data_IF_671590521567
#
_entry.id   IF_671590521567
#
_cell.length_a   1.000
_cell.length_b   1.000
_cell.length_c   1.000
_cell.angle_alpha   90.00
_cell.angle_beta   90.00
_cell.angle_gamma   90.00
#
_symmetry.space_group_name_H-M   'P 1'
#
loop_
_entity.id
_entity.type
_entity.pdbx_description
1 polymer ?
#
# COMPACT_ATOMS: atom_id res chain seq x y z
N UNK A 1 -35.80 -21.45 37.25
CA UNK A 1 -35.02 -21.80 38.12
C UNK A 1 -33.66 -20.94 37.68
N UNK A 2 -33.34 -19.94 38.26
CA UNK A 2 -32.42 -19.29 37.04
C UNK A 2 -30.81 -19.26 37.91
N UNK A 3 -29.79 -19.78 37.34
CA UNK A 3 -28.53 -19.84 37.58
C UNK A 3 -27.79 -18.47 36.84
N UNK A 4 -27.05 -17.71 37.63
CA UNK A 4 -26.67 -16.56 37.15
C UNK A 4 -24.89 -16.87 38.25
N UNK A 5 -23.93 -17.16 37.58
CA UNK A 5 -22.78 -16.89 37.77
C UNK A 5 -21.95 -15.61 37.54
N UNK A 6 -21.78 -14.74 38.35
CA UNK A 6 -20.47 -13.83 38.11
C UNK A 6 -19.05 -13.84 38.07
N UNK A 7 -18.53 -14.18 37.16
CA UNK A 7 -16.88 -14.64 37.42
C UNK A 7 -16.40 -12.92 37.32
N UNK A 8 -15.32 -12.66 38.66
CA UNK A 8 -14.77 -11.44 38.90
C UNK A 8 -13.27 -11.69 38.37
N UNK A 9 -12.82 -11.10 37.34
CA UNK A 9 -11.35 -11.00 37.50
C UNK A 9 -10.76 -9.69 37.75
N UNK A 10 -9.68 -10.14 39.00
CA UNK A 10 -8.95 -9.00 39.20
C UNK A 10 -7.75 -9.02 38.71
N UNK A 11 -7.85 -7.77 38.14
CA UNK A 11 -6.81 -6.99 37.49
C UNK A 11 -4.97 -6.59 38.45
N UNK A 12 -3.98 -7.55 38.23
CA UNK A 12 -3.18 -7.10 39.15
C UNK A 12 -2.15 -5.92 38.45
N UNK A 13 -1.88 -4.91 38.65
CA UNK A 13 -1.13 -3.96 39.06
C UNK A 13 0.15 -4.69 38.98
N UNK A 14 0.77 -4.69 37.56
CA UNK A 14 2.69 -4.69 37.81
C UNK A 14 3.14 -3.80 37.83
N UNK A 15 3.80 -3.09 38.05
CA UNK A 15 4.77 -1.77 38.15
C UNK A 15 6.04 -2.13 37.88
N UNK A 16 6.07 -2.19 36.36
CA UNK A 16 7.57 -2.44 35.83
C UNK A 16 8.74 -1.00 35.77
N UNK A 17 9.41 -1.04 37.04
CA UNK A 17 10.81 -0.33 36.58
C UNK A 17 11.71 -0.19 35.71
N UNK A 18 11.72 0.80 35.22
CA UNK A 18 12.50 1.12 34.38
C UNK A 18 14.03 1.91 34.51
N UNK A 19 15.10 0.57 34.35
CA UNK A 19 16.66 1.30 35.06
C UNK A 19 16.98 2.10 34.02
N UNK A 20 17.22 3.07 34.24
CA UNK A 20 17.63 4.52 33.10
C UNK A 20 19.22 3.75 33.02
N UNK A 21 19.98 3.05 32.49
CA UNK A 21 21.38 2.56 32.23
C UNK A 21 22.36 3.84 31.52
N UNK A 22 22.71 4.90 31.74
CA UNK A 22 23.52 5.57 31.10
C UNK A 22 25.13 4.94 30.82
N UNK A 23 24.84 4.46 29.32
CA UNK A 23 26.30 3.87 28.96
C UNK A 23 27.15 5.53 28.74
N UNK A 24 27.99 5.97 29.69
CA UNK A 24 29.17 6.58 29.44
C UNK A 24 30.26 5.83 28.55
N UNK A 25 30.48 6.05 27.43
CA UNK A 25 31.60 5.44 26.79
C UNK A 25 31.77 5.55 25.68
N UNK A 26 33.21 6.17 24.87
CA UNK A 26 34.22 6.41 24.85
C UNK A 26 35.13 7.32 23.89
N UNK A 27 35.52 8.18 23.80
CA UNK A 27 36.42 8.35 22.28
C UNK A 27 38.06 7.89 22.38
N UNK A 28 37.35 6.66 21.50
CA UNK A 28 38.86 6.42 20.93
C UNK A 28 39.08 6.91 19.55
N UNK A 29 39.94 7.57 20.20
CA UNK A 29 40.89 8.32 18.83
C UNK A 29 42.17 8.13 18.58
N UNK A 30 42.02 6.72 17.11
CA UNK A 30 42.56 6.31 16.06
C UNK A 30 43.62 7.00 15.54
N UNK A 31 44.83 6.21 15.20
CA UNK A 31 45.67 7.06 14.11
C UNK A 31 44.77 7.23 12.56
N UNK A 32 45.01 8.00 12.26
CA UNK A 32 44.25 8.63 10.97
C UNK A 32 45.21 8.35 9.87
N UNK A 33 44.05 6.70 9.07
CA UNK A 33 44.81 6.44 8.03
C UNK A 33 44.34 7.57 6.51
N UNK A 34 45.36 7.72 5.33
CA UNK A 34 45.04 8.48 4.96
C UNK A 34 44.44 8.01 3.81
N UNK A 35 42.53 8.27 3.92
CA UNK A 35 42.42 8.52 2.70
C UNK A 35 42.76 8.74 1.30
N UNK A 36 42.71 7.58 0.67
CA UNK A 36 43.12 8.31 -1.03
C UNK A 36 42.09 8.13 -1.54
N UNK A 37 41.54 9.43 -2.17
CA UNK A 37 39.84 9.60 -2.80
C UNK A 37 40.45 8.19 -3.76
N UNK A 38 39.30 7.17 -3.44
CA UNK A 38 39.29 6.04 -4.44
C UNK A 38 38.54 6.36 -5.52
N UNK A 39 39.44 6.91 -6.59
CA UNK A 39 38.39 7.10 -8.04
C UNK A 39 38.18 5.81 -8.26
N UNK A 40 36.30 6.07 -8.08
CA UNK A 40 35.26 5.25 -9.00
C UNK A 40 35.25 6.22 -10.34
N UNK A 41 36.06 5.19 -11.07
CA UNK A 41 36.12 5.06 -12.52
C UNK A 41 34.67 5.47 -13.14
N UNK A 42 34.33 6.89 -13.30
CA UNK A 42 32.97 6.73 -13.77
C UNK A 42 33.25 6.52 -15.37
N UNK A 43 32.55 5.42 -15.30
CA UNK A 43 32.42 4.58 -16.63
C UNK A 43 30.99 5.40 -16.98
N UNK A 44 31.09 6.02 -17.77
CA UNK A 44 30.04 7.14 -18.14
C UNK A 44 29.37 6.30 -19.67
N UNK A 45 29.36 4.96 -19.32
CA UNK A 45 28.31 4.27 -20.46
C UNK A 45 27.08 4.63 -20.00
N UNK A 46 26.65 5.60 -20.96
CA UNK A 46 25.15 5.62 -21.60
C UNK A 46 24.04 4.90 -21.20
N UNK A 47 23.81 5.48 -19.80
CA UNK A 47 22.60 4.71 -19.28
C UNK A 47 21.74 4.77 -19.83
N UNK A 48 21.17 4.02 -21.07
CA UNK A 48 20.15 4.34 -21.94
C UNK A 48 19.10 4.97 -20.85
N UNK A 49 18.51 5.89 -20.91
CA UNK A 49 16.94 6.55 -20.23
C UNK A 49 15.90 5.48 -20.45
N UNK A 50 15.74 4.71 -19.20
CA UNK A 50 15.23 3.32 -19.20
C UNK A 50 13.74 3.97 -18.64
N UNK A 51 12.11 3.86 -19.65
CA UNK A 51 11.00 4.06 -19.61
C UNK A 51 10.43 3.11 -19.03
N UNK A 52 9.23 2.74 -17.99
CA UNK A 52 8.98 2.08 -17.45
C UNK A 52 7.56 2.54 -17.32
N UNK A 53 6.75 1.13 -17.42
CA UNK A 53 4.86 1.60 -17.11
C UNK A 53 4.45 0.63 -16.10
N UNK A 54 4.37 0.86 -14.79
CA UNK A 54 3.80 -0.24 -13.76
C UNK A 54 2.07 -0.41 -13.65
N UNK A 55 1.80 -1.64 -13.92
CA UNK A 55 0.35 -1.77 -13.71
C UNK A 55 0.13 -2.50 -12.94
N UNK A 56 -1.16 -1.80 -12.17
CA UNK A 56 -1.79 -3.19 -11.15
C UNK A 56 -2.94 -3.18 -11.08
N UNK A 57 -3.42 -4.72 -11.01
CA UNK A 57 -4.71 -4.71 -10.88
C UNK A 57 -5.42 -4.81 -9.72
N UNK A 58 -6.69 -4.50 -9.35
CA UNK A 58 -6.85 -4.56 -8.04
C UNK A 58 -8.57 -5.84 -8.83
N UNK A 59 -8.19 -7.10 -7.85
CA UNK A 59 -8.58 -8.47 -8.43
C UNK A 59 -9.97 -8.35 -7.58
N UNK A 60 -9.86 -8.41 -6.38
CA UNK A 60 -11.02 -8.77 -5.00
C UNK A 60 -10.67 -7.78 -3.58
N UNK A 61 -11.96 -7.92 -3.24
CA UNK A 61 -11.68 -7.19 -1.79
C UNK A 61 -12.56 -8.71 -1.11
N UNK A 62 -12.26 -9.42 -0.24
CA UNK A 62 -12.47 -9.60 1.05
C UNK A 62 -13.38 -8.99 2.25
N UNK A 63 -14.57 -8.74 2.11
CA UNK A 63 -15.14 -8.16 3.91
C UNK A 63 -15.87 -9.03 4.14
N UNK A 64 -15.67 -10.38 4.05
CA UNK A 64 -16.95 -11.02 4.63
C UNK A 64 -18.01 -10.87 6.26
N UNK A 65 -17.64 -9.91 6.75
CA UNK A 65 -18.46 -9.33 8.21
C UNK A 65 -19.00 -8.23 7.75
N UNK A 66 -18.19 -6.98 6.86
CA UNK A 66 -19.23 -6.23 6.12
C UNK A 66 -18.73 -5.17 7.61
N UNK A 67 -17.32 -5.09 7.51
CA UNK A 67 -17.12 -4.26 8.78
C UNK A 67 -15.75 -3.24 8.22
N UNK A 68 -16.14 -1.98 9.31
CA UNK A 68 -15.18 -0.73 9.00
C UNK A 68 -13.47 -1.25 9.59
N UNK A 69 -12.84 -0.01 9.35
CA UNK A 69 -11.66 -0.53 9.83
C UNK A 69 -11.55 -0.50 11.83
N UNK A 70 -13.19 0.06 12.41
CA UNK A 70 -13.03 0.07 13.29
C UNK A 70 -13.67 -0.90 14.23
N UNK A 71 -13.82 -2.20 13.33
CA UNK A 71 -14.27 -3.66 13.39
C UNK A 71 -16.30 -3.42 13.76
N UNK A 72 -16.26 -2.11 13.28
CA UNK A 72 -18.24 -1.89 13.60
C UNK A 72 -18.51 -2.66 11.97
N UNK A 73 -19.61 -2.73 12.06
CA UNK A 73 -20.59 -3.63 10.76
C UNK A 73 -20.43 -1.76 9.60
N UNK A 74 -20.80 -2.11 8.70
CA UNK A 74 -20.22 -0.99 7.60
C UNK A 74 -21.74 0.01 7.97
N UNK A 75 -23.12 -0.61 7.79
CA UNK A 75 -24.24 -0.29 7.93
C UNK A 75 -24.47 0.24 9.26
N UNK A 76 -25.08 1.27 9.87
CA UNK A 76 -25.50 1.55 10.85
C UNK A 76 -26.46 0.81 11.92
N UNK A 77 -27.37 0.27 10.74
CA UNK A 77 -28.52 -1.05 11.26
C UNK A 77 -28.12 -1.95 11.42
N UNK A 78 -26.79 -2.55 11.42
CA UNK A 78 -26.27 -3.45 11.95
C UNK A 78 -26.42 -4.92 10.88
N UNK A 79 -27.11 -4.79 9.75
CA UNK A 79 -27.33 -6.14 8.90
C UNK A 79 -26.96 -5.54 7.40
N UNK A 80 -26.97 -4.39 7.02
CA UNK A 80 -26.73 -3.73 6.34
C UNK A 80 -25.14 -4.11 5.20
N UNK A 81 -25.30 -4.45 3.87
CA UNK A 81 -24.09 -4.92 3.04
C UNK A 81 -23.10 -3.32 2.72
N UNK A 82 -21.51 -3.22 3.22
CA UNK A 82 -20.91 -2.16 2.82
C UNK A 82 -21.12 -1.91 1.09
N UNK A 83 -20.88 -0.73 0.47
CA UNK A 83 -20.48 0.53 -0.41
C UNK A 83 -19.84 0.77 -0.57
N UNK A 84 -18.53 -0.15 -0.58
CA UNK A 84 -17.32 0.09 -0.87
C UNK A 84 -17.37 0.51 -2.07
N UNK A 85 -16.25 1.99 -1.77
CA UNK A 85 -15.71 3.14 -2.58
C UNK A 85 -13.52 2.74 -2.58
N UNK A 86 -13.28 2.86 -3.59
CA UNK A 86 -11.78 2.44 -3.70
C UNK A 86 -11.12 3.63 -4.62
N UNK A 87 -9.62 4.05 -3.91
CA UNK A 87 -9.09 4.91 -4.18
C UNK A 87 -7.81 4.83 -4.16
N UNK A 88 -6.90 4.68 -5.36
CA UNK A 88 -5.91 4.06 -5.81
C UNK A 88 -4.87 4.99 -6.27
N UNK A 89 -3.30 4.90 -6.00
CA UNK A 89 -2.27 5.19 -6.97
C UNK A 89 -1.24 4.13 -6.36
N UNK A 90 -0.30 4.90 -7.50
CA UNK A 90 0.93 3.60 -7.43
C UNK A 90 2.25 4.73 -7.11
N UNK A 91 2.98 4.49 -5.80
CA UNK A 91 3.68 5.31 -5.34
C UNK A 91 5.05 4.77 -5.81
N UNK A 92 5.55 6.04 -6.50
CA UNK A 92 7.36 5.54 -7.40
C UNK A 92 8.19 6.65 -6.44
N UNK A 93 7.83 7.27 -6.01
CA UNK A 93 8.58 8.51 -5.15
C UNK A 93 8.74 8.33 -3.92
N UNK A 94 8.26 7.32 -3.06
CA UNK A 94 8.30 6.92 -1.95
C UNK A 94 7.84 5.83 -1.15
N UNK A 95 8.16 4.70 -2.23
CA UNK A 95 7.15 3.02 -1.99
C UNK A 95 7.52 2.94 -0.79
N UNK A 96 8.53 2.98 0.06
CA UNK A 96 8.66 2.74 1.51
C UNK A 96 8.43 4.02 2.20
N UNK A 97 7.76 4.83 2.23
CA UNK A 97 7.28 5.49 3.14
C UNK A 97 6.29 5.21 4.10
N UNK A 98 5.72 5.31 5.22
CA UNK A 98 4.28 5.27 5.97
C UNK A 98 3.34 5.59 4.96
N UNK A 99 2.36 4.79 5.06
CA UNK A 99 0.74 5.59 4.10
C UNK A 99 0.75 6.69 4.52
N UNK A 100 -0.19 7.90 4.16
CA UNK A 100 -0.49 7.48 2.51
C UNK A 100 0.97 7.49 1.24
N UNK A 101 2.16 8.00 1.60
CA UNK A 101 3.69 7.93 1.22
C UNK A 101 2.85 9.36 0.47
N UNK A 102 3.44 9.44 -0.81
CA UNK A 102 3.74 11.07 -1.52
C UNK A 102 2.81 11.29 -1.94
N UNK A 103 1.68 10.99 -1.43
CA UNK A 103 0.37 12.06 -1.73
C UNK A 103 -0.97 11.80 -0.80
N UNK A 104 -1.06 12.71 -0.79
CA UNK A 104 -2.19 13.01 0.40
C UNK A 104 -3.31 11.93 -0.02
N UNK A 105 -4.26 10.97 0.87
CA UNK A 105 -5.67 10.44 0.32
C UNK A 105 -6.71 11.30 0.08
N UNK A 106 -6.83 12.45 -0.03
CA UNK A 106 -7.51 13.42 -0.55
C UNK A 106 -7.52 13.32 -1.89
N UNK A 107 -6.06 13.38 -2.31
CA UNK A 107 -5.54 13.19 -3.66
C UNK A 107 -5.87 12.03 -5.07
N UNK A 108 -5.90 10.82 -4.09
CA UNK A 108 -6.34 9.83 -4.55
C UNK A 108 -7.42 9.49 -5.48
N UNK A 109 -6.80 9.14 -6.69
CA UNK A 109 -8.20 9.21 -8.30
C UNK A 109 -9.00 7.71 -7.41
N UNK A 110 -10.36 8.00 -7.61
CA UNK A 110 -11.33 6.74 -7.82
C UNK A 110 -11.40 5.84 -8.91
N UNK A 111 -11.09 4.52 -8.45
CA UNK A 111 -10.76 3.65 -9.21
C UNK A 111 -11.88 2.15 -9.66
N UNK A 112 -12.63 2.49 -8.57
CA UNK A 112 -14.03 1.78 -8.38
C UNK A 112 -15.04 1.85 -7.18
N UNK A 113 -16.31 1.75 -7.99
CA UNK A 113 -17.20 1.22 -6.62
C UNK A 113 -18.16 0.87 -6.80
N UNK A 114 -18.87 -0.14 -5.83
CA UNK A 114 -19.76 -0.93 -5.18
C UNK A 114 -20.79 -0.38 -4.78
N UNK A 115 -22.14 -1.42 -4.99
CA UNK A 115 -23.02 -0.63 -3.69
C UNK A 115 -23.90 -2.29 -3.25
N UNK A 116 -24.17 -2.08 -1.99
CA UNK A 116 -24.80 -3.18 -1.36
C UNK A 116 -23.70 -4.84 -1.21
N UNK A 117 -22.50 -4.56 -1.25
CA UNK A 117 -21.56 -5.98 -1.68
C UNK A 117 -20.62 -5.46 -0.96
N UNK A 118 -20.45 -6.63 0.00
CA UNK A 118 -19.26 -6.96 1.07
C UNK A 118 -17.85 -7.46 0.19
N UNK A 119 -17.92 -8.05 -0.28
CA UNK A 119 -16.71 -8.36 -0.97
C UNK A 119 -16.82 -8.69 -2.59
N UNK A 120 -16.39 -7.34 -2.88
CA UNK A 120 -16.80 -7.55 -4.83
C UNK A 120 -15.25 -7.41 -5.17
N UNK A 121 -15.88 -8.65 -6.61
CA UNK A 121 -14.30 -8.37 -7.43
C UNK A 121 -14.35 -6.98 -8.26
N UNK A 122 -12.81 -6.67 -8.29
CA UNK A 122 -12.99 -4.83 -8.54
C UNK A 122 -12.26 -5.16 -10.22
N UNK A 123 -11.01 -5.98 -10.56
CA UNK A 123 -10.87 -5.50 -12.06
C UNK A 123 -10.31 -4.44 -12.63
N UNK A 124 -10.30 -3.86 -11.70
CA UNK A 124 -9.53 -1.86 -11.63
C UNK A 124 -8.14 -2.24 -11.95
N UNK A 125 -7.56 -1.76 -13.03
CA UNK A 125 -6.06 -1.46 -13.48
C UNK A 125 -5.55 0.14 -13.12
N UNK A 126 -4.86 -0.36 -12.37
CA UNK A 126 -3.92 1.58 -11.44
C UNK A 126 -2.98 1.38 -12.64
N UNK A 127 -2.43 2.48 -13.39
CA UNK A 127 -1.14 2.69 -13.65
C UNK A 127 0.10 3.92 -13.58
N UNK A 128 0.87 3.61 -13.48
CA UNK A 128 1.64 4.85 -13.06
C UNK A 128 3.11 4.56 -14.16
N UNK A 129 3.32 5.58 -15.11
CA UNK A 129 4.65 6.03 -15.57
C UNK A 129 5.83 6.34 -15.06
N UNK A 130 7.10 5.83 -15.62
CA UNK A 130 8.83 6.18 -14.95
C UNK A 130 9.45 6.38 -15.82
N UNK A 131 9.64 8.15 -15.55
CA UNK A 131 10.65 8.40 -16.48
C UNK A 131 11.69 8.68 -16.01
N UNK A 132 12.49 8.09 -17.05
CA UNK A 132 14.19 8.81 -17.03
C UNK A 132 14.68 8.52 -15.40
N UNK A 133 14.52 7.12 -14.65
CA UNK A 133 14.14 6.75 -13.71
C UNK A 133 14.77 4.91 -13.82
N UNK A 134 15.64 4.47 -12.83
CA UNK A 134 16.14 3.75 -12.27
C UNK A 134 15.01 2.98 -11.20
N UNK A 135 13.71 2.66 -11.61
CA UNK A 135 12.97 2.06 -10.93
C UNK A 135 12.62 0.77 -10.52
N UNK A 136 12.99 0.56 -9.32
CA UNK A 136 13.19 -0.68 -8.70
C UNK A 136 12.03 -1.36 -8.36
N UNK A 137 11.63 -0.83 -7.42
CA UNK A 137 10.01 -1.09 -6.82
C UNK A 137 8.96 -0.03 -6.99
N UNK A 138 7.98 0.00 -6.67
CA UNK A 138 6.63 0.61 -6.50
C UNK A 138 6.23 0.18 -5.63
N UNK A 139 4.68 0.73 -4.36
CA UNK A 139 3.56 0.29 -3.27
C UNK A 139 2.52 0.81 -3.99
N UNK A 140 1.73 0.15 -4.35
CA UNK A 140 0.41 0.37 -4.34
C UNK A 140 -0.57 0.86 -3.72
N UNK A 141 -0.58 2.06 -3.12
CA UNK A 141 -1.83 2.45 -2.14
C UNK A 141 -3.03 2.47 -2.51
N UNK A 142 -3.80 2.02 -1.51
CA UNK A 142 -5.74 1.78 -1.55
C UNK A 142 -6.01 2.30 -0.60
N UNK A 143 -6.82 3.38 -0.75
CA UNK A 143 -8.16 3.43 0.25
C UNK A 143 -9.31 3.09 0.10
N UNK A 144 -9.93 2.16 0.91
CA UNK A 144 -11.10 1.65 0.91
C UNK A 144 -12.35 2.52 1.95
N UNK A 145 -13.28 3.22 1.48
CA UNK A 145 -14.39 4.19 1.75
C UNK A 145 -15.79 3.21 1.95
N UNK A 146 -16.49 3.05 2.82
CA UNK A 146 -17.63 2.69 2.93
C UNK A 146 -18.58 3.94 2.48
N UNK A 147 -19.31 3.96 1.56
CA UNK A 147 -20.22 5.06 1.04
C UNK A 147 -21.17 5.32 2.21
N UNK A 148 -21.17 6.62 2.87
CA UNK A 148 -22.98 6.32 3.46
C UNK A 148 -23.35 7.19 2.67
N UNK A 149 -24.67 7.26 2.20
CA UNK A 149 -26.12 8.12 1.83
C UNK A 149 -26.29 9.43 2.50
N UNK A 150 -26.25 9.48 3.93
CA UNK A 150 -26.86 10.28 4.74
C UNK A 150 -25.17 11.17 5.43
N UNK A 151 -24.46 10.17 5.98
CA UNK A 151 -23.04 10.81 7.01
C UNK A 151 -22.07 10.65 6.05
N UNK A 152 -21.13 11.15 6.77
CA UNK A 152 -19.58 11.07 6.06
C UNK A 152 -19.44 9.69 6.01
N UNK A 153 -18.46 9.35 4.73
CA UNK A 153 -17.92 7.94 4.49
C UNK A 153 -17.15 7.53 5.30
N UNK A 154 -16.94 5.88 5.83
CA UNK A 154 -16.52 5.43 6.94
C UNK A 154 -15.21 4.85 6.19
N UNK A 155 -13.98 4.72 7.17
CA UNK A 155 -13.06 3.84 6.33
C UNK A 155 -13.53 2.07 6.47
N UNK A 156 -13.10 1.82 5.50
CA UNK A 156 -12.99 0.13 5.80
C UNK A 156 -11.58 -0.35 5.77
N UNK A 157 -10.52 0.62 4.99
CA UNK A 157 -9.49 0.00 5.43
C UNK A 157 -8.26 0.88 4.62
N UNK A 158 -7.01 1.08 4.78
CA UNK A 158 -5.56 1.41 4.10
C UNK A 158 -4.81 0.04 3.78
N UNK A 159 -4.65 -0.06 2.34
CA UNK A 159 -3.70 -0.66 2.31
C UNK A 159 -2.38 -0.53 1.44
N UNK A 160 -1.29 -1.58 1.97
CA UNK A 160 0.44 -1.30 0.77
C UNK A 160 -0.17 -2.47 0.57
N UNK A 161 0.16 -2.42 -1.29
CA UNK A 161 0.08 -3.54 -2.13
C UNK A 161 1.97 -3.37 -3.08
N UNK A 162 2.84 -4.12 -2.23
CA UNK A 162 4.39 -3.97 -2.66
C UNK A 162 4.17 -4.99 -4.10
N UNK A 163 4.64 -3.87 -5.29
CA UNK A 163 4.89 -4.28 -5.95
C UNK A 163 6.40 -4.79 -6.56
N UNK A 164 6.54 -6.01 -7.08
CA UNK A 164 7.77 -6.65 -7.28
C UNK A 164 7.82 -7.31 -8.76
N UNK A 165 8.70 -7.58 -9.32
CA UNK A 165 9.03 -8.29 -10.87
C UNK A 165 9.51 -7.40 -11.86
N UNK A 166 10.24 -8.75 -13.00
CA UNK A 166 10.79 -8.50 -13.61
C UNK A 166 10.07 -7.53 -14.41
N UNK A 167 10.99 -6.61 -15.51
CA UNK A 167 10.04 -5.94 -16.26
C UNK A 167 10.05 -6.46 -17.39
N UNK A 168 9.10 -6.40 -18.81
CA UNK A 168 9.17 -7.07 -19.75
C UNK A 168 9.53 -5.70 -20.94
N UNK A 169 10.23 -6.12 -21.83
CA UNK A 169 10.19 -5.37 -23.01
C UNK A 169 8.78 -4.58 -23.56
N UNK A 170 7.77 -5.25 -23.98
CA UNK A 170 6.50 -4.90 -24.17
C UNK A 170 5.69 -5.42 -23.37
N UNK A 171 4.26 -4.53 -23.57
CA UNK A 171 3.28 -5.02 -22.75
C UNK A 171 2.82 -6.47 -22.74
N UNK A 172 3.07 -7.12 -24.00
CA UNK A 172 2.91 -8.72 -24.20
C UNK A 172 3.68 -9.24 -23.33
N UNK A 173 4.77 -9.14 -23.53
CA UNK A 173 6.26 -9.91 -22.73
C UNK A 173 6.03 -9.91 -21.07
N UNK A 174 5.26 -8.86 -20.72
CA UNK A 174 5.77 -8.86 -19.20
C UNK A 174 4.18 -9.53 -18.91
N UNK A 175 4.23 -10.72 -18.30
CA UNK A 175 3.66 -11.78 -17.35
C UNK A 175 3.24 -11.11 -16.23
N UNK A 176 1.61 -10.88 -16.07
CA UNK A 176 0.88 -10.94 -14.37
C UNK A 176 1.96 -11.42 -13.56
N UNK A 177 2.01 -10.84 -12.21
CA UNK A 177 2.62 -11.64 -11.25
C UNK A 177 1.09 -12.87 -10.74
N UNK A 178 1.62 -13.08 -9.96
CA UNK A 178 0.44 -14.32 -8.80
C UNK A 178 -0.26 -13.41 -8.12
N UNK A 179 -1.56 -13.55 -8.26
CA UNK A 179 -2.35 -12.93 -7.09
C UNK A 179 -1.93 -12.78 -6.07
N UNK A 180 -1.85 -11.88 -4.96
CA UNK A 180 -0.92 -11.31 -3.70
C UNK A 180 -1.98 -10.80 -3.29
N UNK A 181 -1.84 -11.03 -1.29
CA UNK A 181 -2.92 -9.89 -0.47
C UNK A 181 -2.19 -8.79 -0.30
N UNK A 182 -2.24 -8.13 -0.20
CA UNK A 182 -1.56 -6.39 0.03
C UNK A 182 -1.73 -6.45 1.71
N UNK A 183 -1.47 -5.16 2.42
CA UNK A 183 -0.77 -5.28 3.97
C UNK A 183 -2.02 -4.72 4.18
N UNK A 184 -2.75 -4.54 4.98
CA UNK A 184 -4.10 -3.44 5.52
C UNK A 184 -3.48 -3.20 6.91
N UNK A 185 -3.88 -1.65 7.12
CA UNK A 185 -3.21 -0.79 8.42
C UNK A 185 -4.29 -1.48 9.36
N UNK A 186 -5.46 -2.14 9.10
CA UNK A 186 -6.42 -2.30 10.05
C UNK A 186 -6.99 -2.90 10.07
N UNK A 187 -7.22 -3.89 11.38
CA UNK A 187 -8.05 -5.07 11.45
C UNK A 187 -7.14 -6.31 10.90
N UNK A 188 -5.95 -6.18 11.17
CA UNK A 188 -5.42 -7.75 10.40
C UNK A 188 -6.23 -8.86 10.18
N UNK A 189 -5.99 -9.31 8.80
CA UNK A 189 -6.45 -10.72 8.80
C UNK A 189 -8.12 -11.17 8.89
N UNK A 190 -9.31 -9.69 8.98
CA UNK A 190 -10.55 -9.49 8.86
C UNK A 190 -11.31 -9.27 7.59
N UNK A 191 -10.16 -8.14 6.73
CA UNK A 191 -10.43 -7.58 5.51
C UNK A 191 -9.59 -8.27 4.90
N UNK A 192 -9.31 -8.31 3.37
CA UNK A 192 -8.23 -8.50 2.47
C UNK A 192 -8.03 -7.81 1.33
N UNK A 193 -7.17 -7.23 0.49
CA UNK A 193 -7.46 -6.75 -0.60
C UNK A 193 -6.50 -7.64 -1.83
N UNK A 194 -7.20 -8.65 -2.48
CA UNK A 194 -5.60 -8.83 -3.94
C UNK A 194 -6.11 -8.00 -4.53
N UNK A 195 -4.27 -8.08 -5.03
CA UNK A 195 -3.97 -7.41 -6.47
C UNK A 195 -2.78 -8.47 -6.86
N UNK A 196 -2.71 -7.98 -8.40
CA UNK A 196 -1.58 -8.55 -9.39
C UNK A 196 -1.09 -7.38 -9.99
N UNK A 197 0.48 -7.31 -10.84
CA UNK A 197 1.32 -6.11 -10.94
C UNK A 197 1.87 -6.75 -12.01
N UNK A 198 1.91 -5.66 -13.26
CA UNK A 198 2.71 -6.15 -14.13
C UNK A 198 4.07 -5.01 -14.15
N UNK A 199 4.99 -5.26 -15.20
CA UNK A 199 6.15 -4.08 -15.30
C UNK A 199 6.59 -4.24 -16.85
N UNK A 200 6.45 -3.08 -17.46
CA UNK A 200 7.14 -3.34 -18.85
C UNK A 200 7.63 -1.65 -19.05
N UNK A 201 8.83 -1.96 -20.73
CA UNK A 201 9.30 -0.84 -20.79
C UNK A 201 8.06 0.02 -21.56
N UNK A 202 8.30 0.96 -21.92
CA UNK A 202 7.74 2.27 -22.89
C UNK A 202 8.52 2.65 -23.82
N UNK A 203 8.24 3.56 -24.33
CA UNK A 203 9.14 4.31 -25.45
C UNK A 203 8.71 6.09 -24.53
N UNK A 204 10.07 6.82 -24.87
CA UNK A 204 10.00 8.30 -24.38
C UNK A 204 9.07 9.12 -24.68
N UNK A 205 8.06 8.60 -25.76
CA UNK A 205 7.22 9.51 -26.18
C UNK A 205 5.75 9.43 -25.53
N UNK A 206 5.67 8.19 -25.00
CA UNK A 206 4.32 7.48 -23.55
C UNK A 206 4.79 8.39 -22.47
N UNK A 207 6.20 8.66 -21.92
CA UNK A 207 6.20 9.48 -20.93
C UNK A 207 6.01 10.98 -20.74
N UNK A 208 4.25 10.79 -21.35
CA UNK A 208 3.93 12.66 -21.21
C UNK A 208 2.97 12.89 -19.74
N UNK A 209 3.67 12.61 -18.82
CA UNK A 209 3.55 13.07 -17.36
C UNK A 209 3.42 12.33 -16.13
N UNK A 210 3.63 12.74 -15.10
CA UNK A 210 3.60 11.84 -13.89
C UNK A 210 2.09 12.16 -12.99
N UNK A 211 1.49 11.83 -13.57
CA UNK A 211 0.18 11.43 -13.03
C UNK A 211 -0.61 10.49 -13.39
N UNK A 212 -0.60 9.40 -12.44
CA UNK A 212 -1.64 8.27 -12.17
C UNK A 212 -3.24 8.53 -12.79
N UNK A 213 -2.90 8.14 -13.72
CA UNK A 213 -4.82 7.89 -14.19
C UNK A 213 -4.86 6.95 -14.29
N UNK A 214 -6.65 6.48 -13.52
CA UNK A 214 -6.97 5.45 -14.15
C UNK A 214 -7.14 5.22 -15.28
N UNK A 215 -6.62 3.65 -15.39
CA UNK A 215 -6.94 3.13 -17.18
C UNK A 215 -8.62 3.17 -17.15
N UNK A 216 -8.62 3.76 -18.55
CA UNK A 216 -10.48 3.81 -18.99
C UNK A 216 -10.23 2.42 -19.52
N UNK A 217 -11.36 1.92 -18.85
CA UNK A 217 -11.80 0.11 -18.78
C UNK A 217 -12.90 0.42 -20.07
#
# INVERSE_FOLDING_TARGET
MLNSTSSSSTFVLGVLSVLIGFCTGGVLSGPGVPFLPRRVAENDTNTLAIYYRIEAELVNLENNGGIRSTGAPCDSSGSGPCDPILYAYIDVQQPNSPFPGALTTALFPKVFAANAINSPRIGAIVSATVCNQKVAKGTLRVRIMDRNKIMANSLINDYDCYIEGRSGVTPNEAEWTRPTNCVGHYIPGKTKLVFRSRIYHIKPDQCSGILSRPAKN
#
